data_IF_372350545270
#
_entry.id   IF_372350545270
#
_cell.length_a   1.000
_cell.length_b   1.000
_cell.length_c   1.000
_cell.angle_alpha   90.00
_cell.angle_beta   90.00
_cell.angle_gamma   90.00
#
_symmetry.space_group_name_H-M   'P 1'
#
loop_
_entity.id
_entity.type
_entity.pdbx_description
1 polymer ?
#
# COMPACT_ATOMS: atom_id res chain seq x y z
N UNK A 1 -13.40 -3.26 3.87
CA UNK A 1 -12.62 -2.45 3.30
C UNK A 1 -11.92 -3.44 2.61
N UNK A 2 -11.92 -2.62 1.09
CA UNK A 2 -11.32 -3.41 0.01
C UNK A 2 -10.15 -3.02 -0.57
N UNK A 3 -8.99 -4.17 -0.59
CA UNK A 3 -7.56 -3.77 -0.40
C UNK A 3 -7.20 -4.22 -1.64
N UNK A 4 -6.33 -3.16 -2.49
CA UNK A 4 -5.07 -3.33 -4.01
C UNK A 4 -4.28 -3.25 -3.35
N UNK A 5 -3.10 -4.34 -3.70
CA UNK A 5 -1.80 -4.26 -3.35
C UNK A 5 -1.23 -4.55 -5.02
N UNK A 6 -0.21 -3.34 -5.08
CA UNK A 6 0.83 -3.16 -6.31
C UNK A 6 2.11 -3.88 -5.82
N UNK A 7 2.81 -5.35 -6.27
CA UNK A 7 3.66 -5.87 -5.79
C UNK A 7 4.04 -7.30 -5.01
N UNK A 8 3.68 -8.11 -5.55
CA UNK A 8 3.92 -9.05 -4.52
C UNK A 8 5.49 -9.74 -4.32
N UNK A 9 6.25 -8.84 -3.63
CA UNK A 9 7.50 -8.94 -2.95
C UNK A 9 7.11 -9.92 -1.45
N UNK A 10 7.80 -9.72 -0.60
CA UNK A 10 8.39 -10.09 0.48
C UNK A 10 6.98 -9.32 1.58
N UNK A 11 6.86 -8.42 1.67
CA UNK A 11 6.13 -7.67 1.59
C UNK A 11 4.59 -7.52 1.54
N UNK A 12 4.49 -7.45 0.36
CA UNK A 12 3.18 -7.50 -0.58
C UNK A 12 2.64 -8.69 -0.42
N UNK A 13 3.45 -9.92 0.00
CA UNK A 13 2.64 -11.47 0.33
C UNK A 13 2.34 -11.67 2.05
N UNK A 14 3.49 -10.66 2.68
CA UNK A 14 2.94 -10.71 3.89
C UNK A 14 1.68 -10.14 4.53
N UNK A 15 1.23 -8.35 3.61
CA UNK A 15 -0.38 -8.00 3.26
C UNK A 15 -1.21 -9.14 2.61
N UNK A 16 -0.35 -9.39 1.65
CA UNK A 16 -1.74 -10.51 1.14
C UNK A 16 -2.31 -11.46 2.02
N UNK A 17 -1.19 -12.12 2.36
CA UNK A 17 -1.49 -13.39 3.92
C UNK A 17 -2.37 -12.71 4.84
N UNK A 18 -1.95 -11.58 5.59
CA UNK A 18 -2.95 -10.79 7.13
C UNK A 18 -4.24 -10.72 6.12
N UNK A 19 -4.68 -9.93 5.13
CA UNK A 19 -5.96 -9.45 5.16
C UNK A 19 -6.57 -10.99 4.85
N UNK A 20 -6.30 -12.10 4.14
CA UNK A 20 -6.94 -13.24 3.96
C UNK A 20 -7.43 -13.97 5.18
N UNK A 21 -6.61 -13.67 6.15
CA UNK A 21 -6.91 -14.11 7.71
C UNK A 21 -7.82 -13.23 8.75
N UNK A 22 -8.49 -11.88 7.98
CA UNK A 22 -9.34 -10.60 8.38
C UNK A 22 -10.52 -10.44 7.58
N UNK A 23 -11.72 -11.10 8.27
CA UNK A 23 -12.97 -10.90 7.44
C UNK A 23 -13.87 -9.53 7.13
N UNK A 24 -12.73 -8.55 7.67
CA UNK A 24 -12.93 -6.95 7.72
C UNK A 24 -12.27 -6.40 6.52
N UNK A 25 -11.85 -7.43 6.16
CA UNK A 25 -10.43 -7.03 5.06
C UNK A 25 -10.64 -8.10 3.77
N UNK A 26 -10.87 -6.97 2.57
CA UNK A 26 -10.86 -8.06 0.95
C UNK A 26 -10.00 -7.71 -0.01
N UNK A 27 -8.92 -8.15 -0.55
CA UNK A 27 -8.11 -8.15 -1.31
C UNK A 27 -9.33 -8.41 -2.47
N UNK A 28 -9.31 -7.69 -2.85
CA UNK A 28 -10.19 -7.33 -4.68
C UNK A 28 -9.11 -7.05 -5.72
N UNK A 29 -8.20 -6.72 -5.53
CA UNK A 29 -7.23 -6.77 -7.18
C UNK A 29 -5.71 -6.90 -6.38
N UNK A 30 -4.26 -7.29 -7.01
CA UNK A 30 -3.33 -7.56 -6.85
C UNK A 30 -2.64 -7.78 -8.59
N UNK A 31 -1.34 -6.47 -8.60
CA UNK A 31 -0.77 -7.16 -10.12
C UNK A 31 0.80 -7.31 -9.08
N UNK A 32 1.27 -8.33 -9.33
CA UNK A 32 2.47 -8.95 -9.19
C UNK A 32 3.55 -8.34 -9.84
N UNK A 33 4.15 -8.47 -8.98
CA UNK A 33 6.03 -7.33 -9.70
C UNK A 33 6.11 -7.95 -10.83
N UNK A 34 7.43 -7.21 -11.52
CA UNK A 34 8.42 -7.77 -12.44
C UNK A 34 9.24 -9.06 -12.56
N UNK A 35 9.27 -9.71 -11.51
CA UNK A 35 9.55 -10.62 -11.00
C UNK A 35 9.04 -12.34 -11.23
N UNK A 36 9.81 -13.34 -12.05
CA UNK A 36 8.89 -14.64 -11.83
C UNK A 36 8.66 -14.98 -10.63
N UNK A 37 9.30 -14.84 -9.62
CA UNK A 37 8.88 -15.29 -8.13
C UNK A 37 7.67 -14.66 -7.78
N UNK A 38 7.46 -13.30 -8.09
CA UNK A 38 6.17 -12.31 -7.93
C UNK A 38 5.27 -13.03 -8.53
N UNK A 39 5.35 -13.37 -9.80
CA UNK A 39 3.96 -14.27 -10.77
C UNK A 39 3.79 -15.49 -9.81
N UNK A 40 4.99 -16.34 -9.02
CA UNK A 40 4.56 -17.52 -9.15
C UNK A 40 3.80 -17.19 -7.58
N UNK A 41 4.26 -16.68 -6.89
CA UNK A 41 3.55 -16.25 -5.37
C UNK A 41 1.89 -16.28 -6.39
N UNK A 42 1.30 -16.04 -7.42
CA UNK A 42 0.17 -16.06 -7.31
C UNK A 42 -0.69 -17.12 -8.10
N UNK A 43 0.55 -18.33 -8.55
CA UNK A 43 0.13 -18.96 -9.16
C UNK A 43 -0.27 -20.40 -7.87
N UNK A 44 -1.58 -20.48 -7.96
CA UNK A 44 -1.97 -21.90 -6.97
C UNK A 44 -2.86 -21.09 -5.85
N UNK A 45 -3.19 -20.25 -6.14
CA UNK A 45 -4.15 -19.00 -5.32
C UNK A 45 -5.36 -19.08 -5.76
N UNK A 46 -6.28 -19.86 -6.03
CA UNK A 46 -7.40 -19.74 -6.69
C UNK A 46 -8.59 -18.89 -6.14
N UNK A 47 -8.99 -17.91 -6.70
CA UNK A 47 -9.85 -16.86 -6.82
C UNK A 47 -9.41 -15.60 -6.47
N UNK A 48 -8.08 -15.77 -6.49
CA UNK A 48 -7.16 -14.28 -6.15
C UNK A 48 -7.53 -13.11 -7.76
N UNK A 49 -8.13 -11.93 -7.57
CA UNK A 49 -8.16 -11.14 -8.68
C UNK A 49 -7.08 -10.54 -8.95
N UNK A 50 -6.08 -11.64 -10.14
CA UNK A 50 -5.11 -11.04 -10.44
C UNK A 50 -5.08 -9.93 -11.77
N UNK A 51 -4.94 -8.94 -12.08
CA UNK A 51 -5.13 -7.83 -13.01
C UNK A 51 -3.49 -7.62 -13.54
N UNK A 52 -3.19 -7.42 -14.68
CA UNK A 52 -1.84 -6.73 -15.31
C UNK A 52 -1.73 -5.24 -15.73
N UNK A 53 -2.51 -4.32 -14.71
CA UNK A 53 -3.28 -2.70 -15.06
C UNK A 53 -2.82 -2.47 -13.51
N UNK A 54 -2.74 -0.88 -13.14
CA UNK A 54 -2.49 -0.79 -11.93
C UNK A 54 -3.58 0.18 -11.96
N UNK A 55 -4.37 0.91 -12.60
CA UNK A 55 -5.54 1.69 -12.44
C UNK A 55 -6.16 0.84 -12.33
N UNK A 56 -6.57 -0.37 -12.58
CA UNK A 56 -7.57 -1.47 -12.16
C UNK A 56 -7.25 -1.50 -10.87
N UNK A 57 -6.25 -2.08 -10.43
CA UNK A 57 -6.10 -1.82 -9.02
C UNK A 57 -6.27 -0.96 -8.32
N UNK A 58 -6.02 0.21 -8.65
CA UNK A 58 -7.16 1.67 -8.00
C UNK A 58 -8.30 1.70 -7.74
N UNK A 59 -8.61 1.12 -9.45
CA UNK A 59 -10.44 1.45 -9.44
C UNK A 59 -11.37 0.14 -8.81
N UNK A 60 -10.83 -0.67 -8.41
CA UNK A 60 -11.34 -1.87 -7.50
C UNK A 60 -11.14 -1.58 -6.34
N UNK A 61 -10.30 -1.02 -5.42
CA UNK A 61 -10.42 -1.10 -4.09
C UNK A 61 -10.51 0.36 -3.27
N UNK A 62 -10.08 0.18 -2.00
CA UNK A 62 -10.24 1.28 -1.17
C UNK A 62 -9.31 1.85 -0.99
N UNK A 63 -7.87 0.92 -0.69
CA UNK A 63 -6.68 1.18 -0.41
C UNK A 63 -5.80 0.27 -1.27
N UNK A 64 -4.82 1.41 -1.29
CA UNK A 64 -4.13 0.50 -2.24
C UNK A 64 -2.85 0.79 -1.53
N UNK A 65 -2.10 -0.73 -1.72
CA UNK A 65 -1.02 -0.81 -1.21
C UNK A 65 0.18 -0.76 -2.21
N UNK A 66 1.08 0.00 -2.54
CA UNK A 66 2.27 0.11 -2.91
C UNK A 66 3.74 -0.71 -2.45
N UNK A 67 4.08 -2.23 -2.64
CA UNK A 67 4.64 -2.90 -1.86
C UNK A 67 5.94 -3.40 -2.76
N UNK A 68 6.18 -2.21 -3.77
CA UNK A 68 7.34 -2.81 -4.99
C UNK A 68 8.88 -2.07 -3.94
N UNK A 69 9.73 -2.28 -4.49
CA UNK A 69 11.10 -1.51 -3.86
C UNK A 69 11.17 0.03 -3.92
N UNK A 70 11.71 -0.16 -3.06
CA UNK A 70 12.02 2.08 -2.89
C UNK A 70 12.13 2.64 -4.05
N UNK A 71 12.88 2.41 -4.93
CA UNK A 71 12.93 3.07 -6.11
C UNK A 71 12.61 3.23 -6.86
N UNK A 72 11.20 2.10 -7.18
CA UNK A 72 10.63 2.34 -8.07
C UNK A 72 8.96 2.72 -7.26
N UNK A 73 8.66 3.15 -6.38
CA UNK A 73 7.31 4.09 -5.66
C UNK A 73 7.32 5.18 -6.65
N UNK A 74 7.84 5.63 -7.14
CA UNK A 74 8.01 7.30 -7.42
C UNK A 74 7.24 6.80 -9.12
N UNK A 75 7.87 6.61 -9.65
CA UNK A 75 7.75 5.63 -10.85
C UNK A 75 6.16 4.85 -10.95
N UNK A 76 5.68 4.02 -10.06
CA UNK A 76 4.95 3.70 -9.92
C UNK A 76 3.56 4.45 -9.92
N UNK A 77 4.11 5.28 -9.09
CA UNK A 77 2.76 6.30 -8.25
C UNK A 77 2.48 7.11 -9.71
N UNK A 78 3.52 7.70 -10.67
CA UNK A 78 4.00 8.32 -11.45
C UNK A 78 2.63 7.53 -12.80
N UNK A 79 3.04 6.40 -13.39
CA UNK A 79 2.27 5.37 -14.53
C UNK A 79 1.19 5.13 -14.07
N UNK A 80 0.65 5.16 -12.20
CA UNK A 80 -0.52 5.10 -11.78
C UNK A 80 -1.32 6.32 -12.50
N UNK A 81 -0.92 7.65 -12.04
CA UNK A 81 -1.21 8.45 -12.09
C UNK A 81 -1.57 9.11 -13.68
N UNK A 82 -0.82 8.77 -14.54
CA UNK A 82 -1.16 8.76 -15.87
C UNK A 82 -2.19 7.56 -16.70
N UNK A 83 -2.03 7.03 -15.96
CA UNK A 83 -3.61 5.69 -16.42
C UNK A 83 -4.62 5.93 -15.76
N UNK A 84 -4.77 6.70 -14.69
CA UNK A 84 -5.96 7.02 -13.93
C UNK A 84 -6.62 8.44 -15.07
N UNK A 85 -5.51 9.33 -15.45
CA UNK A 85 -5.70 10.61 -15.96
C UNK A 85 -6.12 10.19 -18.22
N UNK A 86 -5.41 9.08 -18.02
CA UNK A 86 -5.67 8.63 -19.41
C UNK A 86 -6.59 8.07 -19.82
N UNK A 87 -7.61 7.23 -18.86
CA UNK A 87 -8.76 6.68 -18.54
C UNK A 87 -9.69 7.32 -18.28
N UNK A 88 -9.54 8.59 -17.62
CA UNK A 88 -10.95 9.49 -17.10
C UNK A 88 -11.31 9.01 -15.86
N UNK A 89 -11.10 8.65 -15.26
CA UNK A 89 -10.82 7.80 -13.70
C UNK A 89 -11.21 8.46 -12.33
N UNK A 90 -10.23 9.95 -12.72
CA UNK A 90 -10.46 10.90 -11.61
C UNK A 90 -11.33 10.67 -10.41
N UNK A 91 -12.70 11.44 -11.32
CA UNK A 91 -14.17 11.47 -10.08
C UNK A 91 -13.74 10.23 -9.04
N UNK A 92 -13.61 8.82 -9.80
CA UNK A 92 -13.54 7.31 -9.39
C UNK A 92 -12.95 7.33 -8.14
N UNK A 93 -11.55 7.93 -8.54
CA UNK A 93 -10.42 7.28 -7.81
C UNK A 93 -10.26 8.50 -6.60
N UNK A 94 -10.82 9.89 -6.93
CA UNK A 94 -10.93 10.54 -5.89
C UNK A 94 -11.46 10.38 -4.72
N UNK A 95 -10.85 10.18 -3.19
CA UNK A 95 -10.65 9.98 -2.52
C UNK A 95 -10.81 8.43 -2.00
N UNK A 96 -9.75 7.58 -2.74
CA UNK A 96 -9.38 6.45 -2.42
C UNK A 96 -7.91 6.65 -1.88
N UNK A 97 -7.50 6.02 -1.24
CA UNK A 97 -5.90 5.83 -0.41
C UNK A 97 -4.79 4.66 -1.06
N UNK A 98 -4.03 5.66 -0.85
CA UNK A 98 -2.63 5.07 -1.15
C UNK A 98 -1.77 4.84 -0.63
N UNK A 99 -1.21 3.90 -0.16
CA UNK A 99 -0.29 3.73 0.68
C UNK A 99 1.19 3.04 0.40
N UNK A 100 2.16 3.87 0.24
CA UNK A 100 3.61 2.98 0.72
C UNK A 100 4.07 2.12 1.66
N UNK A 101 4.80 1.72 1.20
CA UNK A 101 5.53 0.36 2.52
C UNK A 101 7.59 0.83 3.08
N UNK A 102 7.23 1.78 2.57
CA UNK A 102 9.24 2.30 2.46
C UNK A 102 9.24 2.64 3.72
N UNK A 103 10.37 2.48 4.89
CA UNK A 103 10.50 2.70 5.97
C UNK A 103 11.23 4.26 5.87
N UNK A 104 12.04 4.39 4.20
CA UNK A 104 12.81 5.27 4.20
C UNK A 104 12.51 6.69 3.30
N UNK A 105 11.77 6.48 2.63
CA UNK A 105 10.80 8.05 1.62
C UNK A 105 10.11 8.40 2.75
N UNK A 106 9.71 9.88 2.23
CA UNK A 106 8.35 10.47 2.53
C UNK A 106 7.51 10.11 2.01
N UNK A 107 6.53 11.19 1.34
CA UNK A 107 5.29 11.34 0.76
C UNK A 107 5.57 11.79 -0.86
N UNK A 108 6.81 12.57 -0.63
CA UNK A 108 6.89 13.34 -2.35
C UNK A 108 7.18 11.64 -3.49
N UNK A 109 7.53 10.40 -3.31
CA UNK A 109 6.78 9.92 -4.30
C UNK A 109 5.69 10.00 -4.32
N UNK A 110 4.45 9.93 -4.07
CA UNK A 110 2.85 9.67 -4.48
C UNK A 110 2.29 11.24 -4.55
N UNK A 111 3.00 12.40 -4.54
CA UNK A 111 2.82 13.75 -4.76
C UNK A 111 2.32 13.83 -6.41
N UNK A 112 2.31 12.85 -7.59
CA UNK A 112 1.22 12.59 -8.75
C UNK A 112 -0.26 12.29 -8.40
N UNK A 113 -0.17 11.23 -7.75
CA UNK A 113 -1.54 10.46 -6.88
C UNK A 113 -2.13 11.85 -6.08
N UNK A 114 -1.19 12.64 -5.42
CA UNK A 114 -1.85 13.04 -4.08
C UNK A 114 -2.73 14.63 -5.39
N UNK A 115 -2.06 15.03 -6.12
CA UNK A 115 -2.82 15.92 -7.25
C UNK A 115 -4.23 15.26 -8.00
N UNK A 116 -4.08 14.49 -8.23
CA UNK A 116 -5.68 13.52 -8.25
C UNK A 116 -6.73 13.49 -7.43
N UNK A 117 -6.38 13.78 -5.98
CA UNK A 117 -7.46 14.01 -4.50
C UNK A 117 -7.01 12.19 -4.01
N UNK A 118 -6.09 12.14 -4.58
CA UNK A 118 -5.47 10.50 -3.98
C UNK A 118 -4.96 10.70 -2.24
N UNK A 119 -5.84 10.19 -1.38
CA UNK A 119 -5.23 10.49 -0.19
C UNK A 119 -3.88 9.38 -0.09
N UNK A 120 -3.05 10.13 0.42
CA UNK A 120 -1.40 9.65 0.30
C UNK A 120 -0.68 9.51 1.31
N UNK A 121 -0.32 8.46 1.73
CA UNK A 121 0.32 7.93 2.99
C UNK A 121 1.65 6.53 3.18
N UNK A 122 1.77 6.44 3.93
CA UNK A 122 3.01 5.45 4.37
C UNK A 122 2.23 4.46 5.48
N UNK A 123 2.45 2.97 5.34
CA UNK A 123 2.78 1.91 6.15
C UNK A 123 3.64 1.13 6.35
N UNK A 124 4.93 1.20 6.94
CA UNK A 124 5.86 0.56 7.32
C UNK A 124 5.73 -0.60 8.51
N UNK A 125 5.93 -1.47 7.74
CA UNK A 125 6.23 -2.55 8.60
C UNK A 125 7.77 -2.69 9.77
N UNK A 126 7.88 -2.30 10.78
CA UNK A 126 9.15 -2.53 11.67
C UNK A 126 10.44 -3.50 11.63
N UNK A 127 10.20 -4.13 10.71
CA UNK A 127 11.27 -5.52 10.35
C UNK A 127 11.82 -5.64 9.11
N UNK A 128 12.85 -6.74 9.28
CA UNK A 128 13.51 -7.12 8.50
C UNK A 128 12.98 -8.35 7.94
N UNK A 129 12.55 -8.20 6.06
CA UNK A 129 12.04 -9.22 5.58
C UNK A 129 12.96 -10.12 5.08
N UNK A 130 13.60 -10.91 5.80
CA UNK A 130 15.46 -11.70 5.72
C UNK A 130 15.10 -13.13 5.55
N UNK A 131 14.11 -13.80 5.08
CA UNK A 131 14.34 -15.10 4.78
C UNK A 131 12.84 -15.44 5.54
N UNK A 132 12.07 -16.71 5.38
CA UNK A 132 11.11 -17.53 6.27
C UNK A 132 9.55 -16.55 5.55
N UNK A 133 8.72 -16.66 6.45
CA UNK A 133 7.40 -16.55 6.43
C UNK A 133 7.50 -15.01 7.69
N UNK A 134 6.83 -14.41 6.18
CA UNK A 134 6.67 -12.66 6.91
C UNK A 134 5.62 -12.51 7.62
N UNK A 135 5.62 -12.58 8.69
CA UNK A 135 4.26 -12.56 9.92
C UNK A 135 4.44 -11.34 10.25
N UNK A 136 3.59 -10.39 10.41
CA UNK A 136 3.35 -9.28 11.08
C UNK A 136 2.95 -9.07 12.76
N UNK A 137 3.10 -10.23 13.96
CA UNK A 137 2.85 -10.51 14.86
C UNK A 137 4.41 -10.12 15.67
N UNK A 138 3.85 -9.20 16.25
CA UNK A 138 4.61 -8.47 17.83
C UNK A 138 5.78 -7.38 17.06
N UNK A 139 5.26 -6.97 15.88
CA UNK A 139 5.94 -6.16 15.24
C UNK A 139 5.13 -4.70 15.52
N UNK A 140 6.09 -3.36 15.53
CA UNK A 140 5.49 -2.38 15.26
C UNK A 140 4.94 -2.06 13.87
N UNK A 141 4.12 -0.77 13.33
CA UNK A 141 4.10 -0.53 12.67
C UNK A 141 4.34 1.41 12.41
N UNK A 142 4.79 1.97 11.50
CA UNK A 142 4.99 3.43 11.18
C UNK A 142 4.23 3.66 9.99
N UNK A 143 3.36 4.50 10.48
CA UNK A 143 2.06 5.26 9.82
C UNK A 143 2.43 6.95 9.89
N UNK A 144 2.87 7.54 8.32
CA UNK A 144 2.78 9.02 7.99
C UNK A 144 1.07 9.21 6.62
N UNK A 145 1.07 10.33 6.60
CA UNK A 145 -0.03 10.83 5.53
C UNK A 145 -1.10 11.91 6.17
N UNK A 146 -1.63 12.09 5.11
CA UNK A 146 -3.18 12.82 5.73
C UNK A 146 -3.47 12.15 6.72
N UNK A 147 -5.18 12.44 6.89
CA UNK A 147 -5.72 12.46 7.99
C UNK A 147 -6.72 10.96 7.91
N UNK A 148 -7.06 11.16 6.33
CA UNK A 148 -7.68 9.85 5.83
C UNK A 148 -6.78 8.64 5.57
N UNK A 149 -5.57 8.75 5.09
CA UNK A 149 -4.00 8.00 4.93
C UNK A 149 -3.92 7.38 6.46
N UNK A 150 -3.91 8.39 7.27
CA UNK A 150 -3.43 7.72 8.66
C UNK A 150 -4.59 6.79 9.23
N UNK A 151 -5.95 7.15 8.77
CA UNK A 151 -6.99 6.41 9.52
C UNK A 151 -6.86 5.20 8.89
N UNK A 152 -6.93 5.35 7.51
CA UNK A 152 -6.71 3.33 6.69
C UNK A 152 -5.40 3.15 7.10
N UNK A 153 -4.54 3.36 7.00
CA UNK A 153 -3.26 2.94 7.70
C UNK A 153 -3.41 2.25 9.18
N UNK A 154 -3.97 2.75 10.18
CA UNK A 154 -4.03 2.52 11.44
C UNK A 154 -4.78 1.53 11.36
N UNK A 155 -6.40 1.40 10.51
CA UNK A 155 -7.01 0.63 10.68
C UNK A 155 -6.51 -0.98 10.16
N UNK A 156 -5.60 -0.98 9.13
CA UNK A 156 -4.65 -1.95 8.45
C UNK A 156 -3.68 -2.37 9.47
N UNK A 157 -3.28 -1.68 10.19
CA UNK A 157 -2.15 -2.16 10.86
C UNK A 157 -2.63 -2.85 12.37
N UNK A 158 -3.62 -2.24 12.84
CA UNK A 158 -4.31 -2.43 14.09
C UNK A 158 -4.86 -4.46 13.92
N UNK A 159 -5.71 -4.30 12.83
CA UNK A 159 -6.41 -5.77 12.19
C UNK A 159 -5.33 -6.86 11.83
N UNK A 160 -3.69 -6.32 10.78
CA UNK A 160 -3.17 -7.27 10.66
C UNK A 160 -2.64 -8.07 11.70
N UNK A 161 -1.70 -6.65 12.86
CA UNK A 161 -1.13 -7.18 13.82
C UNK A 161 -1.25 -7.88 14.91
N UNK A 162 -2.90 -8.07 15.04
CA UNK A 162 -3.88 -9.16 15.64
C UNK A 162 -3.79 -8.66 16.98
N UNK A 163 -2.65 -7.98 17.73
CA UNK A 163 -2.54 -7.63 19.28
C UNK A 163 -1.80 -6.74 19.57
N UNK A 164 -2.05 -6.20 20.36
CA UNK A 164 -1.58 -4.49 20.90
C UNK A 164 -0.27 -3.72 19.55
N UNK A 165 -1.13 -3.36 18.56
CA UNK A 165 0.28 -2.81 18.23
C UNK A 165 0.71 -1.52 18.66
N UNK A 166 1.92 -1.37 18.55
CA UNK A 166 2.77 -0.11 18.62
C UNK A 166 2.70 1.21 16.59
N UNK A 167 1.87 2.24 17.45
CA UNK A 167 1.12 2.18 16.29
C UNK A 167 1.98 3.33 16.53
N UNK A 168 2.93 3.98 15.81
CA UNK A 168 4.05 4.98 15.84
C UNK A 168 3.29 5.99 14.36
N UNK A 169 3.03 7.05 14.87
CA UNK A 169 2.78 8.24 13.62
C UNK A 169 3.69 9.32 14.00
N UNK A 170 4.13 9.61 13.04
CA UNK A 170 5.45 10.42 12.55
C UNK A 170 4.38 11.60 12.83
N UNK A 171 4.62 12.90 13.30
CA UNK A 171 3.83 14.03 13.42
C UNK A 171 3.94 14.21 12.46
N UNK A 172 3.82 15.54 11.40
CA UNK A 172 3.80 16.26 9.99
C UNK A 172 5.04 17.00 10.76
N UNK A 173 6.19 16.41 9.85
CA UNK A 173 7.51 17.34 9.70
C UNK A 173 6.88 19.08 9.99
N UNK A 174 7.63 19.34 11.32
CA UNK A 174 7.41 20.85 11.28
C UNK A 174 8.77 21.32 10.47
N UNK A 175 8.56 21.49 9.44
CA UNK A 175 10.04 22.58 8.09
C UNK A 175 9.85 24.13 9.32
N UNK A 176 10.84 24.30 9.92
CA UNK A 176 10.77 25.55 10.72
C UNK A 176 11.49 26.43 9.38
N UNK A 177 10.37 27.58 9.45
CA UNK A 177 10.20 28.65 8.77
C UNK A 177 11.39 29.25 9.07
N UNK A 178 12.38 29.36 8.36
CA UNK A 178 13.72 30.12 9.08
C UNK A 178 13.51 31.78 7.94
N UNK A 179 13.19 32.90 9.07
CA UNK A 179 12.81 34.01 8.85
C UNK A 179 14.52 35.07 8.53
#
# INVERSE_FOLDING_TARGET
>A
MKIGIIGLGKVGSAFLEACETVAALQVVSVKAGRSPESAARLCGKDGLPVTADNAGVLSAADVVLLTVPDGQIAAVAADLAADVAAAGLQEKVSRKVCLHCSGSLGLEPLAALSALGIHCGSLHPLQSFAGGRAVFQGIGMAVDGDEAAQQAAGFLASVCLRQSAVLIMRPPVFVPTIW
#
